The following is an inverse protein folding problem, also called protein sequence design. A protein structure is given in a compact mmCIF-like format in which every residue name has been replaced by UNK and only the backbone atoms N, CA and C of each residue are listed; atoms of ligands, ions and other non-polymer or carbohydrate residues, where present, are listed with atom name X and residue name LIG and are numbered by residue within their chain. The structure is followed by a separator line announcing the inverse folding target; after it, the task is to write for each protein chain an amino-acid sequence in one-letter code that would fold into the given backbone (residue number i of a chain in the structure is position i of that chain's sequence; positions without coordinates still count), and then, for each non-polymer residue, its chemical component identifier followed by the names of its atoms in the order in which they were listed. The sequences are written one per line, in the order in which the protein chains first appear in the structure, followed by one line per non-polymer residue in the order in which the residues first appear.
data_IF_911537492262
#
_entry.id   IF_911537492262
#
_cell.length_a   1.000
_cell.length_b   1.000
_cell.length_c   1.000
_cell.angle_alpha   90.00
_cell.angle_beta   90.00
_cell.angle_gamma   90.00
#
_symmetry.space_group_name_H-M   'P 1'
#
loop_
_entity.id
_entity.type
_entity.pdbx_description
1 polymer ?
#
# COMPACT_ATOMS: atom_id res chain seq x y z
N UNK A 1 4.81 -41.92 11.30
CA UNK A 1 3.49 -41.48 11.35
C UNK A 1 3.88 -39.87 11.03
N UNK A 2 4.36 -38.77 10.34
CA UNK A 2 4.90 -37.64 10.41
C UNK A 2 3.99 -36.97 11.30
N UNK A 3 4.34 -36.26 12.08
CA UNK A 3 3.87 -35.12 12.89
C UNK A 3 3.15 -34.29 12.09
N UNK A 4 2.00 -33.77 12.10
CA UNK A 4 1.57 -32.65 11.13
C UNK A 4 2.08 -31.67 11.72
N UNK A 5 2.86 -31.10 10.85
CA UNK A 5 3.68 -29.65 11.38
C UNK A 5 2.34 -28.27 11.50
N UNK A 6 2.27 -28.14 12.56
CA UNK A 6 1.47 -27.11 12.93
C UNK A 6 1.66 -25.89 12.61
N UNK A 7 0.27 -25.61 10.99
CA UNK A 7 0.60 -24.60 10.69
C UNK A 7 0.76 -23.33 11.68
N UNK A 8 1.84 -22.65 10.58
CA UNK A 8 2.00 -21.11 11.41
C UNK A 8 1.25 -20.08 11.93
N UNK A 9 0.52 -19.95 10.61
CA UNK A 9 -1.09 -19.26 10.41
C UNK A 9 -1.82 -19.59 11.31
N UNK A 10 -2.18 -20.81 11.92
CA UNK A 10 -2.86 -20.90 13.21
C UNK A 10 -2.77 -20.74 14.69
N UNK A 11 -1.40 -20.39 14.69
CA UNK A 11 -1.07 -19.67 16.16
C UNK A 11 -1.39 -18.80 16.51
N UNK A 12 -2.40 -18.36 17.73
CA UNK A 12 -2.47 -17.10 18.48
C UNK A 12 -2.31 -16.05 18.34
N UNK A 13 -0.60 -16.24 18.31
CA UNK A 13 0.24 -15.24 18.19
C UNK A 13 0.31 -14.60 16.77
N UNK A 14 0.65 -15.54 15.55
CA UNK A 14 0.26 -14.88 14.35
C UNK A 14 -1.14 -14.27 13.80
N UNK A 15 -2.06 -14.98 14.69
CA UNK A 15 -3.60 -13.93 14.49
C UNK A 15 -3.54 -12.81 15.40
N UNK A 16 -3.19 -12.36 16.52
CA UNK A 16 -2.98 -10.86 17.02
C UNK A 16 -2.24 -10.10 16.19
N UNK A 17 -1.32 -10.76 15.25
CA UNK A 17 -0.31 -9.75 14.69
C UNK A 17 -0.93 -9.27 13.40
N UNK A 18 -1.67 -10.12 13.12
CA UNK A 18 -3.29 -9.78 11.61
C UNK A 18 -4.13 -9.09 12.42
N UNK A 19 -4.44 -9.09 13.77
CA UNK A 19 -5.13 -7.80 14.24
C UNK A 19 -4.55 -7.01 14.34
N UNK A 20 -3.45 -6.50 14.33
CA UNK A 20 -2.21 -5.51 14.40
C UNK A 20 -1.95 -4.67 13.50
N UNK A 21 -2.11 -5.89 12.15
CA UNK A 21 -1.78 -5.40 11.17
C UNK A 21 -3.09 -4.60 10.82
N UNK A 22 -4.15 -5.06 10.67
CA UNK A 22 -5.69 -4.75 9.75
C UNK A 22 -5.94 -3.31 10.94
N UNK A 23 -5.42 -3.15 12.08
CA UNK A 23 -6.32 -2.06 12.95
C UNK A 23 -4.91 -0.69 12.28
N UNK A 24 -3.88 -1.39 12.22
CA UNK A 24 -2.38 -0.04 11.84
C UNK A 24 -2.83 -0.10 10.44
N UNK A 25 -2.88 -0.73 9.65
CA UNK A 25 -3.30 -0.44 7.84
C UNK A 25 -4.34 0.02 7.98
N UNK A 26 -5.29 -0.29 8.46
CA UNK A 26 -6.56 0.27 8.31
C UNK A 26 -6.90 1.61 8.59
N UNK A 27 -6.61 2.09 9.83
CA UNK A 27 -5.87 3.03 10.14
C UNK A 27 -5.43 4.58 9.26
N UNK A 28 -4.21 3.93 8.67
CA UNK A 28 -3.45 4.12 7.89
C UNK A 28 -4.17 4.38 6.39
N UNK A 29 -4.81 3.41 6.42
CA UNK A 29 -5.17 3.55 4.79
C UNK A 29 -6.47 4.45 4.82
N UNK A 30 -7.26 3.94 5.72
CA UNK A 30 -8.72 4.79 5.43
C UNK A 30 -9.27 6.00 5.40
N UNK A 31 -8.19 6.60 6.77
CA UNK A 31 -7.90 7.85 7.14
C UNK A 31 -7.51 8.89 6.13
N UNK A 32 -6.39 8.66 5.60
CA UNK A 32 -5.69 9.49 4.81
C UNK A 32 -6.27 9.49 3.16
N UNK A 33 -7.46 8.14 3.15
CA UNK A 33 -8.31 7.87 1.86
C UNK A 33 -9.32 8.85 1.95
N UNK A 34 -10.00 8.90 3.62
CA UNK A 34 -11.02 9.21 3.43
C UNK A 34 -11.22 11.23 3.30
N UNK A 35 -10.18 11.72 4.34
CA UNK A 35 -10.01 12.37 5.10
C UNK A 35 -8.53 13.49 4.80
N UNK A 36 -7.94 13.86 3.91
CA UNK A 36 -6.70 13.75 3.63
C UNK A 36 -6.04 15.00 4.21
N UNK A 37 -6.92 16.21 4.45
CA UNK A 37 -6.51 17.27 4.84
C UNK A 37 -6.59 16.95 6.59
N UNK A 38 -7.48 16.41 6.72
CA UNK A 38 -7.47 16.13 8.21
C UNK A 38 -6.21 15.76 8.84
N UNK A 39 -5.95 13.94 8.09
CA UNK A 39 -4.65 13.55 7.83
C UNK A 39 -3.64 14.57 8.51
N UNK A 40 -3.56 15.10 6.95
CA UNK A 40 -2.38 15.84 7.32
C UNK A 40 -2.04 17.02 8.37
N UNK A 41 -3.53 17.68 8.57
CA UNK A 41 -3.03 18.89 9.94
C UNK A 41 -2.87 17.98 11.30
N UNK A 42 -3.31 17.03 10.85
CA UNK A 42 -3.01 16.32 12.87
C UNK A 42 -1.57 15.96 13.00
N UNK A 43 -0.74 16.21 11.50
CA UNK A 43 0.65 15.77 11.45
C UNK A 43 1.65 16.71 11.36
N UNK A 44 1.13 18.01 10.81
CA UNK A 44 1.60 19.21 10.71
C UNK A 44 2.14 19.48 9.08
N UNK A 45 1.38 18.58 8.16
CA UNK A 45 1.83 18.45 7.29
C UNK A 45 0.77 19.43 6.13
N UNK A 46 0.98 19.97 5.00
CA UNK A 46 0.29 20.92 4.23
C UNK A 46 -1.26 20.54 3.80
N UNK A 47 -1.06 19.29 3.20
CA UNK A 47 -2.07 18.50 2.51
C UNK A 47 -2.40 18.91 1.34
N UNK A 48 -1.96 19.85 0.34
CA UNK A 48 -1.43 20.23 -0.86
C UNK A 48 -2.19 19.04 -1.78
N UNK A 49 -1.47 17.91 -2.06
CA UNK A 49 -1.22 16.87 -2.92
C UNK A 49 -2.27 16.20 -2.45
N UNK A 50 -3.72 16.18 -2.18
CA UNK A 50 -4.78 14.89 -1.69
C UNK A 50 -4.68 13.96 -2.24
N UNK A 51 -4.42 13.81 -3.26
CA UNK A 51 -4.13 12.26 -4.38
C UNK A 51 -3.23 11.53 -3.95
N UNK A 52 -2.24 12.29 -3.71
CA UNK A 52 -1.10 11.43 -3.03
C UNK A 52 -1.31 10.79 -1.27
N UNK A 53 -1.94 10.96 -1.06
CA UNK A 53 -2.47 11.08 0.42
C UNK A 53 -3.56 9.45 0.46
N UNK A 54 -4.37 10.01 -0.66
CA UNK A 54 -5.50 8.72 -0.92
C UNK A 54 -5.21 7.43 -1.39
N UNK A 55 -4.19 7.24 -2.46
CA UNK A 55 -3.46 6.29 -3.43
C UNK A 55 -2.56 6.22 -1.67
N UNK A 56 -1.68 6.61 -1.21
CA UNK A 56 -1.35 6.02 0.18
C UNK A 56 -2.13 5.58 1.27
N UNK A 57 -3.59 5.69 1.47
CA UNK A 57 -4.48 5.37 1.87
C UNK A 57 -4.76 4.24 1.57
N UNK A 58 -5.47 4.35 -0.14
CA UNK A 58 -6.11 2.87 -0.89
C UNK A 58 -5.10 1.92 -0.66
N UNK A 59 -3.53 2.03 -1.19
CA UNK A 59 -2.73 1.02 -1.12
C UNK A 59 -2.59 0.02 0.40
N UNK A 60 -2.44 0.96 1.41
CA UNK A 60 -2.03 0.98 2.83
C UNK A 60 -3.73 -0.16 3.07
N UNK A 61 -4.96 0.47 2.67
CA UNK A 61 -6.23 -0.08 3.03
C UNK A 61 -6.31 -1.78 1.96
N UNK A 62 -5.73 -1.64 1.29
CA UNK A 62 -5.26 -2.98 0.71
C UNK A 62 -4.57 -4.38 1.64
N UNK A 63 -3.94 -3.78 2.06
CA UNK A 63 -3.11 -4.84 3.13
C UNK A 63 -3.96 -4.85 4.38
N UNK A 64 -4.60 -3.85 4.94
CA UNK A 64 -5.57 -3.86 5.48
C UNK A 64 -6.70 -5.57 5.40
N UNK A 65 -7.22 -4.92 4.71
CA UNK A 65 -8.02 -6.03 3.54
C UNK A 65 -7.97 -7.42 3.68
N UNK A 66 -6.79 -7.64 3.23
CA UNK A 66 -5.66 -8.93 2.50
C UNK A 66 -5.50 -9.67 4.42
N UNK A 67 -4.90 -8.88 5.46
CA UNK A 67 -4.97 -9.60 6.76
C UNK A 67 -6.26 -9.59 7.45
N UNK A 68 -7.41 -8.80 7.26
CA UNK A 68 -8.59 -8.96 7.82
C UNK A 68 -9.17 -10.42 6.66
N UNK A 69 -9.24 -10.55 5.54
CA UNK A 69 -9.40 -12.13 5.37
C UNK A 69 -8.60 -13.26 5.44
N UNK A 70 -7.66 -12.72 5.95
CA UNK A 70 -6.60 -13.88 6.20
C UNK A 70 -7.28 -14.40 7.88
N UNK A 71 -7.69 -13.81 8.57
CA UNK A 71 -8.33 -13.53 9.95
C UNK A 71 -9.57 -14.48 9.66
N UNK A 72 -10.33 -14.21 9.06
CA UNK A 72 -11.86 -14.10 8.92
C UNK A 72 -11.91 -15.75 8.67
N UNK A 73 -11.22 -15.76 7.30
CA UNK A 73 -11.02 -16.99 6.21
C UNK A 73 -10.10 -17.97 6.76
N UNK A 74 -9.68 -17.55 8.12
CA UNK A 74 -8.46 -18.66 8.28
C UNK A 74 -7.07 -19.67 7.67
N UNK A 75 -7.14 -18.70 6.59
CA UNK A 75 -6.19 -18.68 5.52
C UNK A 75 -4.99 -19.68 5.71
N UNK A 76 -3.98 -20.89 4.89
CA UNK A 76 -2.72 -21.47 5.50
C UNK A 76 -1.98 -20.38 5.47
N UNK A 77 -0.55 -21.20 5.67
CA UNK A 77 1.00 -20.28 6.17
C UNK A 77 0.71 -20.08 4.27
N UNK A 78 0.89 -20.91 3.78
CA UNK A 78 1.45 -21.40 2.06
C UNK A 78 0.34 -20.07 1.23
N UNK A 79 -0.46 -19.77 1.86
CA UNK A 79 -1.56 -18.75 1.29
C UNK A 79 -1.34 -17.67 1.41
N UNK A 80 -0.46 -17.21 2.70
CA UNK A 80 -0.27 -16.09 3.13
C UNK A 80 1.19 -15.45 2.89
N UNK A 81 2.23 -16.35 2.28
CA UNK A 81 3.57 -16.35 2.00
C UNK A 81 3.74 -14.94 1.19
N UNK A 82 2.71 -14.57 -0.01
CA UNK A 82 2.78 -13.31 -0.99
C UNK A 82 2.55 -12.56 -0.10
N UNK A 83 1.22 -12.20 0.18
CA UNK A 83 0.69 -11.10 1.54
C UNK A 83 2.12 -10.42 2.65
N UNK A 84 2.63 -11.58 2.90
CA UNK A 84 3.95 -11.34 4.07
C UNK A 84 4.59 -10.62 3.38
N UNK A 85 5.11 -11.31 2.37
CA UNK A 85 6.29 -10.97 1.33
C UNK A 85 5.96 -9.20 1.16
N UNK A 86 4.88 -8.62 0.86
CA UNK A 86 3.88 -7.55 0.55
C UNK A 86 3.93 -6.56 1.69
N UNK A 87 3.50 -7.29 2.75
CA UNK A 87 3.70 -6.45 3.90
C UNK A 87 5.53 -6.04 4.28
N UNK A 88 6.52 -7.09 4.54
CA UNK A 88 7.69 -6.86 4.98
C UNK A 88 8.12 -5.87 3.48
N UNK A 89 7.97 -6.04 2.52
CA UNK A 89 8.64 -5.14 1.42
C UNK A 89 7.70 -2.99 2.03
N UNK A 90 6.61 -3.49 2.17
CA UNK A 90 6.13 -2.17 2.26
C UNK A 90 6.22 -1.59 3.59
N UNK A 91 6.61 -2.26 4.56
CA UNK A 91 7.01 -1.96 6.03
C UNK A 91 8.41 -1.78 5.55
N UNK A 92 9.57 -2.22 4.98
CA UNK A 92 10.80 -2.05 5.62
C UNK A 92 11.29 -0.80 4.40
N UNK A 93 10.30 -0.29 3.20
CA UNK A 93 10.51 0.75 2.92
C UNK A 93 9.91 1.87 2.94
N UNK A 94 8.80 2.41 4.08
CA UNK A 94 8.29 3.01 5.18
C UNK A 94 9.39 3.35 6.13
N UNK A 95 9.90 2.17 7.18
CA UNK A 95 11.04 2.02 7.88
C UNK A 95 12.42 3.50 7.36
N UNK A 96 12.51 2.66 5.87
CA UNK A 96 13.36 3.56 5.32
C UNK A 96 13.11 4.78 4.95
N UNK A 97 11.82 5.26 4.23
CA UNK A 97 10.94 6.87 4.03
C UNK A 97 11.34 7.40 5.48
N UNK A 98 10.90 7.11 6.27
CA UNK A 98 10.97 7.16 7.86
C UNK A 98 12.40 7.88 8.35
N UNK A 99 12.82 6.86 8.07
CA UNK A 99 14.68 7.11 8.78
C UNK A 99 15.38 8.43 8.07
N UNK A 100 14.87 8.34 6.74
CA UNK A 100 15.24 9.73 5.50
C UNK A 100 15.04 10.96 5.97
N UNK A 101 13.50 10.71 6.27
CA UNK A 101 13.02 12.05 7.05
C UNK A 101 13.43 12.51 8.25
N UNK A 102 13.46 11.50 9.00
CA UNK A 102 14.29 11.93 10.08
C UNK A 102 15.63 12.25 9.95
N UNK A 103 16.33 11.66 9.30
CA UNK A 103 17.96 12.01 9.08
C UNK A 103 17.93 13.49 8.26
N UNK A 104 16.87 14.05 7.60
CA UNK A 104 16.66 15.14 7.22
C UNK A 104 16.31 16.34 7.37
N UNK A 105 15.96 15.93 9.29
CA UNK A 105 15.76 17.08 10.53
C UNK A 105 14.50 16.92 10.77
N UNK A 106 13.31 16.38 9.87
CA UNK A 106 11.91 16.18 10.75
C UNK A 106 12.12 15.43 11.77
N UNK A 107 11.61 16.17 12.73
CA UNK A 107 10.75 15.54 13.79
C UNK A 107 9.78 15.78 14.09
N UNK A 108 8.60 15.58 13.14
CA UNK A 108 7.35 15.26 13.36
C UNK A 108 6.86 13.81 13.70
N UNK A 109 5.95 13.47 14.52
CA UNK A 109 5.85 12.85 15.11
C UNK A 109 5.22 11.18 14.59
N UNK A 110 4.54 11.44 13.29
CA UNK A 110 4.40 10.58 12.08
C UNK A 110 5.72 9.74 11.70
N UNK A 111 6.98 11.03 11.04
CA UNK A 111 7.92 9.69 11.18
C UNK A 111 8.69 8.82 12.01
N UNK A 112 8.43 9.27 13.13
CA UNK A 112 9.34 8.81 14.06
C UNK A 112 8.66 7.64 14.80
N UNK A 113 7.45 7.83 14.77
CA UNK A 113 5.91 6.52 14.73
C UNK A 113 6.43 5.56 13.43
N UNK A 114 6.18 6.11 12.29
CA UNK A 114 6.51 4.95 11.48
C UNK A 114 7.63 4.26 11.65
N UNK A 115 8.61 4.81 11.98
CA UNK A 115 10.25 4.57 11.57
C UNK A 115 10.21 3.23 12.58
N UNK A 116 9.69 3.19 13.81
CA UNK A 116 9.45 2.33 15.49
C UNK A 116 8.63 1.55 14.70
N UNK A 117 7.40 1.58 14.15
CA UNK A 117 6.31 0.83 13.93
C UNK A 117 6.41 0.01 12.69
N UNK A 118 6.51 0.67 11.39
CA UNK A 118 7.62 -0.03 10.62
C UNK A 118 8.38 -0.90 10.45
N UNK A 119 9.59 -0.57 11.39
CA UNK A 119 10.71 -1.53 11.57
C UNK A 119 10.38 -2.79 12.51
N UNK A 120 9.46 -2.63 13.29
CA UNK A 120 8.98 -4.02 13.90
C UNK A 120 8.36 -4.55 13.63
N UNK A 121 7.30 -4.28 12.44
CA UNK A 121 6.31 -4.93 11.38
C UNK A 121 7.37 -5.88 10.68
N UNK A 122 8.02 -5.11 9.80
CA UNK A 122 9.71 -5.71 8.96
C UNK A 122 9.81 -6.99 9.62
N UNK A 123 10.62 -7.03 11.03
CA UNK A 123 11.42 -7.68 11.57
C UNK A 123 10.35 -9.02 11.68
N UNK A 124 9.16 -8.89 12.16
CA UNK A 124 8.37 -9.70 12.63
C UNK A 124 7.85 -10.35 11.05
N UNK A 125 7.66 -10.09 10.02
CA UNK A 125 7.16 -10.38 8.72
C UNK A 125 8.38 -11.03 8.65
N UNK A 126 9.58 -10.65 8.66
CA UNK A 126 10.81 -11.35 8.14
C UNK A 126 11.26 -12.86 9.16
N UNK A 127 10.93 -12.80 10.37
CA UNK A 127 10.59 -14.05 11.24
C UNK A 127 10.03 -14.85 10.46
N UNK A 128 8.47 -14.60 10.77
CA UNK A 128 7.40 -15.37 9.93
C UNK A 128 7.97 -16.00 9.05
N UNK A 129 8.68 -15.11 7.98
CA UNK A 129 9.02 -15.84 6.54
C UNK A 129 10.04 -16.53 6.55
N UNK A 130 11.07 -16.33 7.21
CA UNK A 130 12.29 -17.12 7.90
C UNK A 130 11.74 -18.49 8.59
N UNK A 131 10.92 -18.54 9.05
CA UNK A 131 10.02 -20.03 10.20
C UNK A 131 9.92 -20.76 9.13
N UNK A 132 9.01 -20.36 8.20
CA UNK A 132 8.28 -20.86 6.82
C UNK A 132 7.67 -22.00 7.06
N UNK A 133 6.91 -22.48 8.46
CA UNK A 133 6.15 -23.64 8.89
C UNK A 133 4.97 -23.67 8.75
N UNK A 134 3.94 -24.52 7.54
CA UNK A 134 2.87 -24.62 6.78
C UNK A 134 2.77 -25.50 6.08
N UNK A 135 1.64 -26.39 5.87
CA UNK A 135 1.31 -27.40 4.96
C UNK A 135 1.68 -27.23 3.31
N UNK A 136 1.96 -27.89 3.05
CA UNK A 136 2.12 -27.57 1.48
C UNK A 136 0.56 -27.73 0.88
N UNK A 137 0.15 -26.51 -0.13
CA UNK A 137 -0.98 -26.91 -0.54
C UNK A 137 -0.71 -27.22 -2.16
N UNK A 138 -1.96 -28.00 -2.09
CA UNK A 138 -1.83 -28.68 -3.47
C UNK A 138 -1.81 -27.52 -4.64
N UNK A 139 -1.47 -27.53 -5.96
CA UNK A 139 -1.24 -26.78 -6.71
C UNK A 139 -2.66 -26.41 -7.59
N UNK A 140 -3.05 -25.01 -7.46
CA UNK A 140 -4.33 -24.61 -8.04
C UNK A 140 -4.20 -24.27 -9.63
N UNK A 141 -4.89 -23.81 -10.04
CA UNK A 141 -5.18 -23.99 -11.32
C UNK A 141 -4.12 -22.98 -12.36
N UNK A 142 -3.70 -23.35 -12.90
CA UNK A 142 -2.27 -22.32 -13.76
C UNK A 142 -2.69 -21.32 -14.61
N UNK A 143 -2.25 -20.17 -14.52
CA UNK A 143 -2.65 -19.07 -15.31
C UNK A 143 -3.30 -19.34 -16.41
N UNK A 144 -4.02 -17.98 -17.21
CA UNK A 144 -4.58 -17.95 -18.75
C UNK A 144 -2.84 -16.92 -18.79
N UNK A 145 -2.59 -16.98 -20.34
CA UNK A 145 -1.40 -15.82 -20.92
C UNK A 145 -1.96 -14.83 -20.57
N UNK A 146 -3.40 -14.39 -20.93
CA UNK A 146 -4.04 -12.94 -20.84
C UNK A 146 -3.81 -12.36 -19.33
N UNK A 147 -4.34 -13.41 -18.17
CA UNK A 147 -3.94 -12.83 -16.94
C UNK A 147 -2.70 -12.43 -16.53
N UNK A 148 -1.73 -12.99 -16.74
CA UNK A 148 0.44 -13.50 -16.89
C UNK A 148 0.29 -11.98 -17.38
N UNK A 149 0.13 -11.70 -18.58
CA UNK A 149 0.34 -10.29 -18.92
C UNK A 149 -0.35 -9.07 -18.40
N UNK A 150 -1.57 -9.45 -18.06
CA UNK A 150 -2.17 -8.32 -16.73
C UNK A 150 -1.04 -8.09 -15.51
N UNK A 151 -0.89 -9.03 -15.32
CA UNK A 151 -0.24 -9.55 -13.88
C UNK A 151 1.25 -8.78 -14.02
N UNK A 152 1.82 -8.92 -15.16
CA UNK A 152 2.83 -8.50 -15.39
C UNK A 152 3.29 -7.00 -15.57
N UNK A 153 2.89 -6.61 -16.20
CA UNK A 153 1.88 -4.86 -16.25
C UNK A 153 1.46 -4.14 -15.38
N UNK A 154 1.26 -4.61 -14.17
CA UNK A 154 0.47 -4.50 -13.02
C UNK A 154 1.67 -4.45 -12.39
N UNK A 155 2.53 -5.30 -12.20
CA UNK A 155 3.70 -5.33 -11.14
C UNK A 155 4.86 -4.51 -12.05
N UNK A 156 5.19 -4.29 -12.91
CA UNK A 156 5.91 -2.98 -13.61
C UNK A 156 5.21 -1.36 -13.33
N UNK A 157 4.07 -1.34 -13.82
CA UNK A 157 3.39 -0.16 -12.93
C UNK A 157 3.60 0.04 -11.33
N UNK A 158 3.42 -0.86 -10.90
CA UNK A 158 3.57 -1.40 -9.05
C UNK A 158 5.07 -1.08 -9.17
N UNK A 159 6.25 -1.30 -9.64
CA UNK A 159 7.48 -1.38 -9.54
C UNK A 159 7.53 0.33 -9.82
N UNK A 160 7.58 1.01 -10.68
CA UNK A 160 7.59 2.16 -11.56
C UNK A 160 6.93 3.59 -10.23
N UNK A 161 6.14 2.72 -9.94
CA UNK A 161 5.09 4.31 -9.00
C UNK A 161 5.65 3.60 -7.72
N UNK A 162 6.18 2.70 -6.88
CA UNK A 162 6.21 2.02 -6.00
C UNK A 162 7.70 2.81 -6.05
N UNK A 163 8.93 2.85 -6.75
CA UNK A 163 10.72 3.12 -6.53
C UNK A 163 10.11 4.97 -6.60
N UNK A 164 9.41 5.28 -7.58
CA UNK A 164 9.79 6.31 -7.88
C UNK A 164 9.58 7.62 -7.15
N UNK A 165 7.75 7.83 -6.17
CA UNK A 165 7.74 8.39 -5.02
C UNK A 165 8.80 7.94 -3.67
N UNK A 166 9.13 6.81 -3.64
CA UNK A 166 10.12 6.45 -2.66
C UNK A 166 11.53 6.89 -2.39
N UNK A 167 11.65 7.08 -3.53
CA UNK A 167 13.61 7.08 -3.58
C UNK A 167 13.77 8.98 -4.36
N UNK A 168 12.82 9.49 -5.11
CA UNK A 168 13.03 10.52 -5.85
C UNK A 168 11.65 11.68 -5.71
N UNK A 169 11.20 11.87 -4.75
CA UNK A 169 9.71 12.41 -4.81
C UNK A 169 9.78 13.72 -5.03
N UNK A 170 10.33 14.69 -5.07
CA UNK A 170 10.68 15.61 -5.63
C UNK A 170 10.39 16.25 -6.94
N UNK A 171 11.29 14.91 -7.38
CA UNK A 171 10.86 14.57 -9.50
C UNK A 171 9.53 13.98 -9.30
N UNK A 172 9.24 12.78 -8.63
CA UNK A 172 8.01 12.73 -9.53
C UNK A 172 6.94 13.75 -8.88
N UNK A 173 7.14 14.80 -8.15
CA UNK A 173 6.23 15.81 -7.91
C UNK A 173 6.56 16.58 -9.03
N UNK A 174 7.72 17.36 -9.36
CA UNK A 174 7.59 17.98 -10.59
C UNK A 174 7.34 17.57 -12.04
N UNK A 175 7.09 16.06 -12.00
CA UNK A 175 7.30 15.38 -13.21
C UNK A 175 5.34 14.94 -13.35
N UNK A 176 5.08 15.16 -12.06
CA UNK A 176 3.51 14.79 -11.97
C UNK A 176 2.69 16.68 -11.92
N UNK A 177 3.00 17.58 -11.77
CA UNK A 177 2.83 18.77 -11.47
C UNK A 177 2.72 18.78 -10.23
N UNK A 178 2.67 17.86 -9.38
CA UNK A 178 2.07 18.28 -7.87
C UNK A 178 2.75 19.27 -7.06
N UNK A 179 2.58 19.95 -6.00
CA UNK A 179 3.38 20.71 -4.87
C UNK A 179 4.65 20.32 -4.42
N UNK A 180 4.81 18.30 -4.08
CA UNK A 180 5.69 18.27 -3.07
C UNK A 180 6.23 18.70 -2.17
N UNK A 181 5.16 18.92 -1.47
CA UNK A 181 5.49 19.64 -0.33
C UNK A 181 5.55 18.41 1.13
N UNK A 182 4.66 17.78 1.32
CA UNK A 182 4.24 16.59 1.80
C UNK A 182 5.49 15.27 1.76
N UNK A 183 6.58 15.13 1.16
CA UNK A 183 7.71 14.73 1.01
C UNK A 183 7.72 13.13 1.42
N UNK A 184 7.75 13.52 2.87
CA UNK A 184 7.94 12.36 3.72
C UNK A 184 5.83 10.99 3.25
N UNK A 185 5.15 11.97 2.82
CA UNK A 185 4.03 11.59 2.23
C UNK A 185 3.72 10.37 0.88
N UNK A 186 4.63 11.32 -0.18
CA UNK A 186 5.35 10.78 -1.14
C UNK A 186 6.03 9.46 -1.22
N UNK A 187 6.89 9.08 -0.52
CA UNK A 187 7.70 8.06 0.36
C UNK A 187 6.88 6.86 0.50
N UNK A 188 5.74 7.40 1.61
CA UNK A 188 4.66 6.58 2.18
C UNK A 188 3.86 5.84 0.73
N UNK A 189 3.49 6.71 -0.13
CA UNK A 189 2.50 6.02 -0.81
C UNK A 189 3.16 5.17 -1.85
N UNK A 190 4.36 5.79 -2.34
CA UNK A 190 5.61 4.54 -2.74
C UNK A 190 5.96 3.55 -1.89
N UNK A 191 6.44 2.90 -0.87
CA UNK A 191 6.39 2.31 -0.22
C UNK A 191 5.08 1.52 -0.39
N UNK A 192 4.27 1.35 0.18
CA UNK A 192 2.84 0.70 0.15
C UNK A 192 2.87 0.21 -1.17
N UNK A 193 3.23 1.08 -2.25
CA UNK A 193 2.64 0.27 -3.81
C UNK A 193 4.15 -0.55 -3.91
N UNK A 194 5.47 -0.38 -3.80
CA UNK A 194 6.50 -1.13 -3.65
C UNK A 194 5.66 -2.64 -3.24
N UNK A 195 5.15 -2.70 -2.23
CA UNK A 195 4.88 -4.26 -1.69
C UNK A 195 4.45 -5.14 -2.86
N UNK A 196 3.44 -4.26 -2.83
CA UNK A 196 2.54 -4.76 -4.32
C UNK A 196 3.16 -5.45 -5.45
N UNK A 197 4.38 -4.47 -5.83
CA UNK A 197 4.68 -5.16 -7.09
C UNK A 197 5.62 -6.03 -6.57
N UNK A 198 6.57 -6.51 -5.41
CA UNK A 198 7.12 -7.58 -5.12
C UNK A 198 5.90 -8.55 -5.35
N UNK A 199 5.14 -8.44 -4.21
CA UNK A 199 3.97 -9.52 -4.65
C UNK A 199 4.07 -9.68 -6.08
N UNK A 200 3.70 -9.34 -6.48
CA UNK A 200 3.04 -9.14 -8.36
C UNK A 200 4.31 -9.87 -8.93
N UNK A 201 5.84 -9.86 -8.36
CA UNK A 201 6.68 -10.80 -8.65
C UNK A 201 6.79 -11.91 -8.27
N UNK A 202 6.86 -12.18 -7.04
CA UNK A 202 6.43 -13.57 -6.43
C UNK A 202 5.06 -14.49 -7.55
N UNK A 203 4.16 -13.40 -7.71
CA UNK A 203 3.01 -13.64 -8.15
C UNK A 203 3.01 -14.67 -9.51
N UNK A 204 3.30 -14.12 -10.01
CA UNK A 204 4.33 -14.46 -11.66
C UNK A 204 5.13 -15.88 -11.51
N UNK A 205 5.72 -15.90 -10.45
CA UNK A 205 6.88 -17.31 -10.35
C UNK A 205 6.23 -18.22 -9.62
N UNK A 206 4.73 -17.65 -8.68
CA UNK A 206 3.96 -19.07 -8.52
C UNK A 206 3.46 -19.91 -9.44
N UNK A 207 2.90 -19.17 -10.58
CA UNK A 207 2.21 -19.89 -11.28
C UNK A 207 0.88 -20.36 -10.67
N UNK A 208 -0.18 -20.19 -9.34
CA UNK A 208 -0.87 -20.87 -8.67
C UNK A 208 -2.55 -19.66 -8.80
N UNK A 209 -3.47 -19.68 -9.27
CA UNK A 209 -4.16 -18.97 -8.34
C UNK A 209 -4.67 -19.21 -7.10
N UNK A 210 -4.71 -20.25 -6.43
CA UNK A 210 -4.60 -20.41 -4.80
C UNK A 210 -3.95 -19.70 -3.91
N UNK A 211 -2.96 -19.38 -4.29
CA UNK A 211 -1.57 -18.78 -3.53
C UNK A 211 -1.48 -17.15 -4.14
N UNK A 212 -2.11 -16.47 -4.86
CA UNK A 212 -2.39 -15.72 -5.09
C UNK A 212 -3.40 -14.86 -4.77
N UNK A 213 -4.41 -15.40 -5.00
CA UNK A 213 -5.89 -15.20 -4.75
C UNK A 213 -6.09 -13.61 -3.63
N UNK A 214 -5.24 -13.82 -2.27
CA UNK A 214 -5.70 -12.81 -1.25
C UNK A 214 -5.00 -11.60 -1.82
N UNK A 215 -4.05 -11.76 -2.05
CA UNK A 215 -2.98 -10.46 -2.75
C UNK A 215 -3.33 -9.61 -4.06
N UNK A 216 -3.86 -10.78 -4.79
CA UNK A 216 -4.65 -10.32 -6.11
C UNK A 216 -5.75 -9.41 -5.41
N UNK A 217 -6.65 -9.93 -4.75
CA UNK A 217 -8.04 -9.09 -3.95
C UNK A 217 -7.68 -7.79 -3.57
N UNK A 218 -6.78 -7.91 -2.78
CA UNK A 218 -6.13 -6.42 -1.80
C UNK A 218 -5.46 -5.80 -3.00
N UNK A 219 -4.89 -6.06 -4.19
CA UNK A 219 -4.60 -5.51 -5.16
C UNK A 219 -5.70 -4.44 -6.43
N UNK A 220 -7.03 -5.53 -6.34
CA UNK A 220 -8.38 -4.91 -6.90
C UNK A 220 -8.80 -3.78 -6.06
N UNK A 221 -8.65 -4.38 -4.41
CA UNK A 221 -9.22 -2.86 -3.69
C UNK A 221 -8.28 -1.74 -3.64
N UNK A 222 -7.07 -1.71 -3.84
CA UNK A 222 -5.95 -0.92 -4.26
C UNK A 222 -6.54 -0.08 -5.01
N UNK A 223 -6.09 -0.79 -6.38
CA UNK A 223 -6.86 -0.01 -7.42
C UNK A 223 -8.12 0.70 -7.72
N UNK A 224 -9.22 -0.40 -7.22
CA UNK A 224 -10.52 0.33 -7.07
C UNK A 224 -10.42 1.60 -6.26
N UNK A 225 -10.19 1.66 -4.86
CA UNK A 225 -10.27 2.68 -3.95
C UNK A 225 -9.21 4.06 -4.78
N UNK A 226 -8.06 3.78 -4.86
CA UNK A 226 -7.64 4.58 -6.02
C UNK A 226 -8.26 5.21 -7.53
N UNK A 227 -8.62 4.90 -7.90
CA UNK A 227 -9.79 5.38 -9.11
C UNK A 227 -10.78 6.17 -8.46
N UNK A 228 -11.27 5.89 -7.63
CA UNK A 228 -12.49 7.30 -6.79
C UNK A 228 -12.34 8.46 -7.33
N UNK A 229 -12.73 8.98 -8.01
CA UNK A 229 -12.90 10.67 -8.53
C UNK A 229 -12.17 11.77 -7.17
N UNK A 230 -11.96 12.30 -7.25
CA UNK A 230 -11.82 13.60 -6.29
C UNK A 230 -12.59 14.37 -6.28
N UNK A 231 -13.81 14.33 -5.51
CA UNK A 231 -14.84 14.67 -5.66
C UNK A 231 -14.97 16.49 -5.34
N UNK A 232 -13.58 16.84 -4.72
CA UNK A 232 -12.89 18.33 -4.94
C UNK A 232 -12.84 19.07 -6.24
N UNK A 233 -12.40 17.69 -7.36
CA UNK A 233 -12.46 18.46 -8.88
C UNK A 233 -13.87 18.31 -9.36
N UNK A 234 -14.56 19.38 -8.78
CA UNK A 234 -15.75 19.97 -9.62
C UNK A 234 -15.15 20.35 -10.93
N UNK A 235 -14.97 19.46 -12.02
CA UNK A 235 -14.51 20.89 -13.47
C UNK A 235 -15.43 21.79 -13.09
N UNK A 236 -15.05 22.92 -12.44
CA UNK A 236 -15.85 24.42 -12.79
C UNK A 236 -15.54 24.51 -14.76
N UNK A 237 -16.29 24.58 -15.82
CA UNK A 237 -15.38 25.17 -17.15
C UNK A 237 -15.90 26.57 -16.51
N UNK A 238 -14.68 27.18 -16.83
CA UNK A 238 -14.64 28.19 -17.07
C UNK A 238 -16.00 29.08 -18.04
N UNK A 239 -16.68 29.60 -17.07
CA UNK A 239 -18.04 30.24 -18.20
C UNK A 239 -17.57 31.33 -18.78
N UNK A 240 -17.76 31.45 -20.23
CA UNK A 240 -16.96 32.92 -20.92
C UNK A 240 -17.41 34.07 -20.28
N UNK A 241 -16.48 34.66 -19.73
CA UNK A 241 -16.99 36.05 -19.51
C UNK A 241 -17.76 36.81 -20.78
N UNK A 242 -19.22 36.73 -19.97
CA UNK A 242 -20.06 38.19 -20.60
C UNK A 242 -19.42 39.01 -21.08
N UNK A 243 -19.36 39.50 -22.56
CA UNK A 243 -18.96 41.23 -22.64
C UNK A 243 -19.50 41.83 -21.97
N UNK A 244 -18.82 42.71 -21.30
CA UNK A 244 -19.49 44.19 -20.67
C UNK A 244 -19.64 44.48 -21.92
N UNK A 245 -21.21 45.36 -21.80
CA UNK A 245 -21.66 45.77 -22.83
C UNK A 245 -21.59 47.16 -22.21
N UNK A 246 -20.78 47.83 -23.42
CA UNK A 246 -20.43 49.38 -23.14
C UNK A 246 -21.43 50.10 -23.68
N UNK A 247 -22.38 50.75 -22.73
CA UNK A 247 -22.89 51.93 -22.52
C UNK A 247 -22.61 53.09 -22.26
N UNK A 248 -21.71 53.80 -23.92
CA UNK A 248 -21.95 55.13 -23.75
C UNK A 248 -23.33 55.77 -23.48
N UNK A 249 -22.72 57.27 -23.21
CA UNK A 249 -24.01 58.09 -22.29
C UNK A 249 -24.98 58.42 -23.16
#
# INVERSE_FOLDING_TARGET
MFASESDQAQLPVFRILLVAQVLAAGFFGLVPLLVPQAFASWYGYTGHDELVYRLAGAASTGYAVAALLALITRLSWAELRIPVWATLTFNAAAAFAAAVSVSSGDRGILPMFILVAASAFAVISAFWLFRDRGPVVPTGAVFEVGFRVVLALATLSAAVFGLFPLLAPERFATLFELSGQDQFIFRLAGAATLGYAVAGALELRSGDYRRIRLQNFAAVVFNVLGAIPDRAASWRPSLPLRPRSSRSP
#
